data_IF_376177927254
#
_entry.id   IF_376177927254
#
_cell.length_a   1.000
_cell.length_b   1.000
_cell.length_c   1.000
_cell.angle_alpha   90.00
_cell.angle_beta   90.00
_cell.angle_gamma   90.00
#
_symmetry.space_group_name_H-M   'P 1'
#
loop_
_entity.id
_entity.type
_entity.pdbx_description
1 polymer ?
#
# COMPACT_ATOMS: atom_id res chain seq x y z
N UNK A 1 18.14 -11.28 -6.07
CA UNK A 1 17.93 -9.76 -5.05
C UNK A 1 17.19 -10.29 -3.64
N UNK A 2 18.30 -10.07 -2.96
CA UNK A 2 17.56 -11.28 -1.66
C UNK A 2 16.81 -10.26 -0.50
N UNK A 3 16.80 -8.83 -1.00
CA UNK A 3 15.36 -8.26 0.12
C UNK A 3 13.89 -8.70 -0.64
N UNK A 4 12.71 -8.56 0.52
CA UNK A 4 11.96 -8.85 -0.02
C UNK A 4 10.57 -8.08 0.89
N UNK A 5 9.46 -7.66 0.40
CA UNK A 5 9.03 -6.71 1.53
C UNK A 5 7.95 -6.88 2.05
N UNK A 6 8.19 -7.62 2.14
CA UNK A 6 7.36 -8.75 3.20
C UNK A 6 7.42 -9.07 4.82
N UNK A 7 9.15 -8.63 4.41
CA UNK A 7 9.54 -8.29 5.82
C UNK A 7 9.20 -7.03 6.92
N UNK A 8 8.85 -6.16 6.09
CA UNK A 8 8.42 -4.64 6.26
C UNK A 8 7.17 -4.56 6.05
N UNK A 9 6.39 -4.96 5.59
CA UNK A 9 4.96 -4.43 4.98
C UNK A 9 4.37 -4.23 6.24
N UNK A 10 3.52 -2.74 6.15
CA UNK A 10 2.95 -1.88 7.13
C UNK A 10 3.50 -1.17 8.13
N UNK A 11 5.08 -0.85 7.98
CA UNK A 11 6.16 -0.38 9.25
C UNK A 11 5.79 0.97 9.05
N UNK A 12 6.31 1.52 9.81
CA UNK A 12 5.82 3.65 9.74
C UNK A 12 6.42 4.21 8.21
N UNK A 13 7.71 3.74 7.81
CA UNK A 13 7.41 4.05 6.12
C UNK A 13 6.83 4.28 5.41
N UNK A 14 6.09 2.66 4.93
CA UNK A 14 4.81 2.26 4.17
C UNK A 14 3.73 3.14 4.21
N UNK A 15 3.45 3.70 5.79
CA UNK A 15 2.44 4.24 5.63
C UNK A 15 2.71 5.68 5.17
N UNK A 16 3.97 6.28 5.75
CA UNK A 16 4.50 8.10 5.17
C UNK A 16 4.16 8.34 3.80
N UNK A 17 5.02 6.71 3.27
CA UNK A 17 4.67 6.35 1.47
C UNK A 17 3.93 6.37 0.89
N UNK A 18 2.32 5.68 1.45
CA UNK A 18 1.55 5.28 1.19
C UNK A 18 0.62 7.16 1.08
N UNK A 19 0.33 7.39 2.36
CA UNK A 19 -0.33 8.55 2.53
C UNK A 19 -0.02 9.53 1.46
N UNK A 20 1.48 9.73 0.86
CA UNK A 20 1.75 10.76 -0.09
C UNK A 20 1.57 9.96 -1.34
N UNK A 21 1.54 9.01 -1.95
CA UNK A 21 0.59 8.29 -2.54
C UNK A 21 -0.34 8.67 -3.15
N UNK A 22 -1.65 8.35 -1.99
CA UNK A 22 -3.02 8.93 -2.15
C UNK A 22 -2.96 10.30 -2.14
N UNK A 23 -2.27 11.36 -1.98
CA UNK A 23 -2.59 12.78 -1.76
C UNK A 23 -2.23 13.25 -3.33
N UNK A 24 -1.11 12.37 -3.39
CA UNK A 24 -0.82 12.63 -4.95
C UNK A 24 -1.71 12.15 -6.64
N UNK A 25 -2.33 11.03 -6.20
CA UNK A 25 -3.08 10.80 -7.19
C UNK A 25 -4.44 10.97 -6.68
N UNK A 26 -4.87 11.67 -5.58
CA UNK A 26 -6.16 12.44 -5.35
C UNK A 26 -5.95 13.57 -6.02
N UNK A 27 -4.78 14.30 -5.97
CA UNK A 27 -4.61 16.23 -6.29
C UNK A 27 -4.27 15.65 -8.01
N UNK A 28 -4.26 14.41 -8.46
CA UNK A 28 -4.07 14.11 -9.89
C UNK A 28 -5.78 14.06 -10.63
N UNK A 29 -6.45 13.32 -10.11
CA UNK A 29 -7.77 13.05 -10.28
C UNK A 29 -8.56 14.03 -10.75
N UNK A 30 -7.73 15.59 -9.99
CA UNK A 30 -8.76 16.84 -10.07
C UNK A 30 -9.33 17.47 -11.60
N UNK A 31 -7.96 16.68 -12.36
CA UNK A 31 -8.15 17.04 -13.92
C UNK A 31 -9.01 16.02 -14.28
N UNK A 32 -9.68 16.03 -15.34
CA UNK A 32 -10.39 15.02 -16.39
C UNK A 32 -9.66 14.34 -17.07
N UNK A 33 -8.55 14.93 -17.61
CA UNK A 33 -7.82 14.36 -17.94
C UNK A 33 -7.13 12.58 -17.60
N UNK A 34 -6.95 11.59 -18.32
CA UNK A 34 -6.56 10.46 -17.25
C UNK A 34 -4.89 10.46 -17.21
N UNK A 35 -4.55 9.61 -16.38
CA UNK A 35 -2.69 9.89 -16.18
C UNK A 35 -2.76 8.19 -16.09
N UNK A 36 -1.14 7.96 -16.18
CA UNK A 36 -0.64 6.81 -16.21
C UNK A 36 0.18 6.95 -14.88
N UNK A 37 0.24 5.87 -13.78
CA UNK A 37 1.25 5.27 -12.97
C UNK A 37 2.23 4.18 -12.94
N UNK A 38 3.08 4.90 -13.29
CA UNK A 38 4.47 3.44 -13.08
C UNK A 38 4.66 3.10 -12.02
N UNK A 39 4.51 1.97 -11.16
CA UNK A 39 4.89 1.28 -10.22
C UNK A 39 5.90 0.94 -10.21
N UNK A 40 7.65 1.51 -10.43
CA UNK A 40 8.24 0.32 -10.88
C UNK A 40 9.05 -0.53 -9.88
N UNK A 41 8.56 -0.58 -8.85
CA UNK A 41 9.21 -1.92 -7.82
C UNK A 41 7.56 -2.13 -7.01
N UNK A 42 6.32 -2.77 -7.60
CA UNK A 42 5.39 -2.79 -7.56
C UNK A 42 5.08 -3.79 -6.03
N UNK A 43 6.27 -5.16 -5.68
CA UNK A 43 6.15 -5.88 -4.91
C UNK A 43 5.00 -6.80 -5.35
N UNK A 44 4.69 -7.47 -4.32
CA UNK A 44 3.74 -8.74 -3.94
C UNK A 44 2.04 -7.76 -4.44
N UNK A 45 2.05 -6.51 -4.03
CA UNK A 45 0.69 -5.87 -4.41
C UNK A 45 -0.18 -6.08 -3.05
N UNK A 46 0.12 -7.17 -1.92
CA UNK A 46 -0.71 -7.15 -1.00
C UNK A 46 0.47 -8.27 -0.04
N UNK A 47 0.47 -8.03 1.18
CA UNK A 47 1.32 -8.83 1.72
C UNK A 47 0.36 -9.37 3.45
N UNK A 48 0.46 -10.39 3.31
CA UNK A 48 -0.34 -11.09 4.36
C UNK A 48 0.86 -10.79 5.75
N UNK A 49 0.34 -10.14 6.84
CA UNK A 49 0.83 -9.77 8.07
C UNK A 49 1.13 -10.71 8.58
N UNK A 50 0.48 -12.40 8.53
CA UNK A 50 0.77 -13.06 9.65
C UNK A 50 1.76 -14.39 9.13
N UNK A 51 2.42 -14.17 7.78
CA UNK A 51 3.16 -14.70 7.14
C UNK A 51 4.53 -15.12 7.87
N UNK A 52 4.98 -16.32 7.74
CA UNK A 52 6.30 -16.39 8.99
C UNK A 52 7.32 -15.21 8.10
N UNK A 53 7.42 -14.69 7.05
CA UNK A 53 8.29 -13.92 6.75
C UNK A 53 8.05 -12.36 7.74
N UNK A 54 6.89 -11.31 8.00
CA UNK A 54 6.50 -11.08 8.30
C UNK A 54 6.60 -11.32 10.18
N UNK A 55 6.38 -12.52 10.58
CA UNK A 55 6.29 -12.52 12.21
C UNK A 55 7.73 -12.60 12.25
N UNK A 56 9.07 -12.18 11.68
CA UNK A 56 10.21 -12.16 12.06
C UNK A 56 10.92 -11.04 12.64
N UNK A 57 10.09 -10.02 12.05
CA UNK A 57 10.48 -8.52 12.41
C UNK A 57 8.97 -7.58 12.91
N UNK A 58 8.21 -8.17 12.72
CA UNK A 58 6.46 -7.35 13.82
C UNK A 58 6.84 -5.76 13.19
N UNK A 59 7.13 -5.71 12.26
CA UNK A 59 7.30 -3.98 12.05
C UNK A 59 5.86 -3.33 11.91
N UNK A 60 5.17 -4.06 11.45
CA UNK A 60 3.79 -3.71 11.45
C UNK A 60 3.05 -3.27 12.92
N UNK A 61 3.86 -4.09 14.07
CA UNK A 61 2.78 -3.77 15.32
C UNK A 61 3.32 -2.46 15.77
N UNK A 62 4.42 -1.66 15.42
CA UNK A 62 4.45 -0.21 15.60
C UNK A 62 4.10 0.56 14.51
N UNK A 63 4.04 0.08 13.33
CA UNK A 63 3.24 0.71 11.94
C UNK A 63 1.88 0.49 12.24
N UNK A 64 1.35 -0.13 11.10
CA UNK A 64 -0.39 -0.04 10.82
C UNK A 64 -1.11 -0.94 11.75
N UNK A 65 -1.24 -1.64 12.86
CA UNK A 65 -1.03 -2.03 13.54
C UNK A 65 -2.03 -0.84 15.14
N UNK A 66 -0.84 -0.08 15.35
CA UNK A 66 -0.65 1.01 16.18
C UNK A 66 -1.58 2.01 15.72
N UNK A 67 -1.51 2.27 14.39
CA UNK A 67 -2.75 3.31 13.47
C UNK A 67 -3.98 3.15 13.26
N UNK A 68 -4.23 1.30 13.46
CA UNK A 68 -6.10 1.34 13.69
C UNK A 68 -6.45 1.00 14.91
N UNK A 69 -5.82 1.28 15.52
CA UNK A 69 -6.21 1.43 17.03
C UNK A 69 -5.76 2.81 17.43
N UNK A 70 -5.98 3.72 17.66
CA UNK A 70 -6.05 5.11 17.20
C UNK A 70 -7.09 5.46 17.18
N UNK A 71 -7.16 6.79 18.49
CA UNK A 71 -9.14 7.08 18.77
C UNK A 71 -8.79 8.56 18.34
N UNK A 72 -8.03 9.15 17.92
CA UNK A 72 -7.53 10.48 18.18
C UNK A 72 -8.30 11.19 16.73
N UNK A 73 -9.15 12.26 16.40
CA UNK A 73 -9.52 12.78 15.19
C UNK A 73 -8.65 12.29 13.92
N UNK A 74 -8.90 11.94 13.16
CA UNK A 74 -8.28 11.93 11.79
C UNK A 74 -8.37 12.12 10.07
N UNK A 75 -7.52 12.90 9.49
CA UNK A 75 -7.60 13.70 8.33
C UNK A 75 -8.40 13.15 7.59
N UNK A 76 -9.19 13.42 6.27
CA UNK A 76 -9.42 13.23 5.78
C UNK A 76 -8.51 11.67 4.41
N UNK A 77 -7.48 12.42 4.35
CA UNK A 77 -6.24 11.87 3.64
C UNK A 77 -5.60 10.15 4.52
N UNK A 78 -6.19 10.20 5.94
CA UNK A 78 -5.57 9.06 6.74
C UNK A 78 -7.18 8.41 6.71
N UNK A 79 -8.58 9.13 6.91
CA UNK A 79 -9.37 7.92 6.49
C UNK A 79 -9.45 7.23 4.90
N UNK A 80 -8.91 7.86 4.18
CA UNK A 80 -9.22 7.19 3.17
C UNK A 80 -7.97 6.04 2.83
N UNK A 81 -6.83 6.36 3.41
CA UNK A 81 -5.64 5.29 3.71
C UNK A 81 -6.11 4.28 4.21
N UNK A 82 -7.02 4.44 5.79
CA UNK A 82 -7.18 3.53 6.59
C UNK A 82 -8.40 2.50 5.76
N UNK A 83 -9.54 3.40 4.71
CA UNK A 83 -10.59 2.34 4.16
C UNK A 83 -10.19 1.58 3.01
N UNK A 84 -8.69 1.97 2.29
CA UNK A 84 -7.81 1.28 1.50
C UNK A 84 -7.80 -0.42 1.71
N UNK A 85 -6.97 0.38 3.89
CA UNK A 85 -6.42 -0.84 4.59
C UNK A 85 -7.39 -1.78 4.82
N UNK A 86 -8.29 -1.51 5.23
CA UNK A 86 -9.92 -2.39 5.24
C UNK A 86 -9.93 -3.05 4.31
N UNK A 87 -10.19 -2.43 2.91
CA UNK A 87 -11.07 -3.25 1.54
C UNK A 87 -9.00 -4.41 1.53
N UNK A 88 -8.08 -4.23 1.87
CA UNK A 88 -7.09 -5.00 1.95
C UNK A 88 -7.50 -6.64 2.44
N UNK A 89 -8.20 -6.55 3.32
CA UNK A 89 -8.53 -7.53 4.35
C UNK A 89 -8.06 -7.95 5.78
N UNK A 90 -8.82 -8.44 6.54
CA UNK A 90 -8.22 -9.18 7.74
C UNK A 90 -6.35 -9.41 7.37
N UNK A 91 -5.85 -9.05 8.52
CA UNK A 91 -4.22 -9.33 8.37
C UNK A 91 -3.43 -9.30 7.40
N UNK A 92 -3.92 -8.51 6.15
CA UNK A 92 -3.48 -7.77 5.09
C UNK A 92 -3.15 -6.64 5.01
N UNK A 93 -1.57 -6.23 4.64
CA UNK A 93 -1.45 -5.27 4.36
C UNK A 93 -1.60 -4.72 2.50
N UNK A 94 -1.73 -3.58 2.20
CA UNK A 94 -1.69 -3.06 0.82
C UNK A 94 -0.49 -2.37 0.20
N UNK A 95 -0.04 -3.31 -0.58
CA UNK A 95 1.51 -2.02 -1.34
C UNK A 95 0.63 -1.26 -2.01
N UNK A 96 1.99 -0.48 -2.77
CA UNK A 96 1.59 0.88 -3.32
C UNK A 96 0.54 0.02 -4.70
N UNK A 97 0.49 -1.09 -5.77
CA UNK A 97 -0.21 -1.73 -6.69
C UNK A 97 -1.81 -1.49 -6.44
N UNK A 98 -1.51 -1.87 -5.14
CA UNK A 98 -3.30 -2.30 -4.86
C UNK A 98 -3.77 -0.78 -4.60
N UNK A 99 -3.13 -0.36 -3.69
CA UNK A 99 -3.42 1.28 -3.02
C UNK A 99 -3.91 2.21 -4.44
N UNK A 100 -2.96 1.85 -5.54
CA UNK A 100 -3.11 2.87 -6.93
C UNK A 100 -4.62 2.33 -7.74
N UNK A 101 -4.45 0.88 -7.52
CA UNK A 101 -5.75 0.46 -8.22
C UNK A 101 -7.13 0.65 -7.13
N UNK A 102 -7.30 0.94 -6.28
CA UNK A 102 -8.58 1.38 -5.63
C UNK A 102 -8.60 2.75 -5.74
N UNK A 103 -7.45 3.82 -6.60
CA UNK A 103 -7.53 5.23 -6.05
C UNK A 103 -8.01 5.47 -7.62
N UNK A 104 -7.59 4.71 -8.73
CA UNK A 104 -7.44 5.07 -10.58
C UNK A 104 -8.94 5.11 -10.87
N UNK A 105 -9.49 5.73 -11.60
CA UNK A 105 -10.55 5.92 -12.48
C UNK A 105 -10.28 5.12 -13.98
N UNK A 106 -11.53 4.66 -14.71
CA UNK A 106 -11.63 3.86 -15.03
C UNK A 106 -10.09 3.48 -16.36
N UNK A 107 -10.75 5.01 -16.91
CA UNK A 107 -9.72 5.27 -18.05
C UNK A 107 -8.57 6.08 -17.71
N UNK A 108 -8.02 5.52 -16.09
CA UNK A 108 -6.44 6.19 -15.99
C UNK A 108 -5.98 4.20 -16.17
N UNK A 109 -4.10 4.11 -15.98
CA UNK A 109 -3.32 3.06 -16.31
C UNK A 109 -2.69 3.22 -15.15
N UNK A 110 -2.47 1.53 -14.46
CA UNK A 110 -1.19 1.15 -13.78
C UNK A 110 -0.16 0.30 -14.46
N UNK A 111 0.98 1.08 -14.55
CA UNK A 111 1.46 0.04 -14.77
C UNK A 111 2.59 -0.62 -13.90
N UNK A 112 2.57 -1.96 -13.49
CA UNK A 112 3.27 -2.33 -12.28
C UNK A 112 3.98 -3.24 -12.45
N UNK A 113 5.34 -2.87 -12.06
CA UNK A 113 7.05 -3.91 -12.52
C UNK A 113 7.41 -4.18 -11.27
N UNK A 114 7.72 -6.21 -11.34
CA UNK A 114 8.60 -6.38 -10.29
C UNK A 114 9.49 -7.24 -10.78
N UNK A 115 10.55 -7.35 -10.19
CA UNK A 115 11.59 -8.60 -10.58
C UNK A 115 12.02 -9.65 -9.77
N UNK A 116 11.36 -9.64 -8.25
CA UNK A 116 11.53 -10.85 -7.95
C UNK A 116 10.94 -12.11 -8.13
N UNK A 117 11.36 -12.87 -8.42
CA UNK A 117 10.65 -13.96 -9.12
C UNK A 117 9.49 -14.55 -8.22
N UNK A 118 10.03 -14.81 -6.80
CA UNK A 118 8.93 -15.36 -5.53
C UNK A 118 7.68 -13.64 -5.58
N UNK A 119 7.68 -13.18 -6.04
CA UNK A 119 7.13 -11.96 -5.65
C UNK A 119 5.72 -11.72 -6.73
N UNK A 120 6.84 -11.37 -8.02
CA UNK A 120 5.70 -11.47 -9.21
C UNK A 120 5.31 -12.99 -9.94
N UNK A 121 5.46 -14.05 -8.98
CA UNK A 121 4.67 -15.74 -9.70
C UNK A 121 3.58 -15.72 -8.71
N UNK A 122 3.34 -14.82 -7.21
CA UNK A 122 2.28 -15.46 -6.89
C UNK A 122 0.89 -14.76 -7.06
#
# INVERSE_FOLDING_TARGET
MNYRHIYHAGNFADIVKHLVLIAILEQLKKKEKPFAVLDAFAGLGLYDLNSEAASKTLESDTGINKLLQATDPISQLLQTFLNIVNLAGLNHYPGSPFIIKQLLRPNDRLIACELHPSDYLS
#
